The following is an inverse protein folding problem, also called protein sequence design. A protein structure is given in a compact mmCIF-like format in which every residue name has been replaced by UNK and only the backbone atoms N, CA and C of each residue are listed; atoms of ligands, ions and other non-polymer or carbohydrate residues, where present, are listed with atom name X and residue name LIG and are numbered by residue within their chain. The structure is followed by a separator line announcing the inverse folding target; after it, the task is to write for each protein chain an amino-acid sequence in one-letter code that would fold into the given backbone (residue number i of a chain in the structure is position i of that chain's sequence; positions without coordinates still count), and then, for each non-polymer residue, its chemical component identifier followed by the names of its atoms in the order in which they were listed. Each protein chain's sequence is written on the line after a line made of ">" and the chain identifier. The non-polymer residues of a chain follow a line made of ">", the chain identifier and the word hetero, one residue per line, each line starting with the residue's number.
data_IF_593574954471
#
_entry.id   IF_593574954471
#
_cell.length_a   1.000
_cell.length_b   1.000
_cell.length_c   1.000
_cell.angle_alpha   90.00
_cell.angle_beta   90.00
_cell.angle_gamma   90.00
#
_symmetry.space_group_name_H-M   'P 1'
#
loop_
_entity.id
_entity.type
_entity.pdbx_description
1 polymer ?
#
# COMPACT_ATOMS: atom_id res chain seq x y z
N UNK A 1 -1.81 -10.85 17.12
CA UNK A 1 -2.20 -10.46 16.71
C UNK A 1 -2.24 -9.08 16.46
N UNK A 2 -2.34 -8.17 16.08
CA UNK A 2 -1.80 -6.88 15.85
C UNK A 2 -2.54 -5.97 17.16
N UNK A 3 -2.15 -5.67 17.59
CA UNK A 3 -2.62 -4.43 18.67
C UNK A 3 -2.12 -2.33 18.09
N UNK A 4 -2.89 -1.82 18.41
CA UNK A 4 -2.87 -0.09 18.33
C UNK A 4 -2.13 0.22 19.42
N UNK A 5 -1.15 1.39 19.08
CA UNK A 5 -0.17 2.01 19.72
C UNK A 5 -0.51 3.51 18.98
N UNK A 6 -0.03 4.66 20.56
CA UNK A 6 0.31 6.26 20.29
C UNK A 6 0.87 6.41 20.78
N UNK A 7 1.32 7.24 20.10
CA UNK A 7 2.59 8.05 20.48
C UNK A 7 2.14 9.38 21.75
N UNK A 8 2.35 9.46 22.62
CA UNK A 8 1.95 10.41 23.87
C UNK A 8 2.16 11.97 23.69
N UNK A 9 3.36 11.51 22.71
CA UNK A 9 4.14 12.77 22.52
C UNK A 9 3.35 14.22 21.06
N UNK A 10 3.09 13.05 19.83
CA UNK A 10 2.34 13.76 18.64
C UNK A 10 1.23 13.37 18.36
N UNK A 11 0.84 11.99 19.02
CA UNK A 11 -0.46 11.09 18.35
C UNK A 11 -0.60 9.79 17.69
N UNK A 12 0.64 10.06 16.79
CA UNK A 12 1.33 8.77 15.94
C UNK A 12 0.42 7.58 16.09
N UNK A 13 -0.71 6.91 15.14
CA UNK A 13 -1.29 5.92 15.97
C UNK A 13 -0.38 4.53 14.95
N UNK A 14 0.07 4.00 15.42
CA UNK A 14 0.62 2.53 14.97
C UNK A 14 -0.19 1.25 14.95
N UNK A 15 -0.55 0.64 14.16
CA UNK A 15 -1.07 -0.93 14.35
C UNK A 15 0.28 -1.83 13.76
N UNK A 16 0.55 -2.44 15.05
CA UNK A 16 1.61 -3.54 14.93
C UNK A 16 1.83 -4.68 15.44
N UNK A 17 2.70 -5.91 15.91
CA UNK A 17 2.56 -6.65 16.81
C UNK A 17 3.35 -6.40 18.12
N UNK A 18 3.97 -4.96 17.93
CA UNK A 18 5.15 -4.50 19.21
C UNK A 18 4.61 -2.59 18.29
N UNK A 19 5.28 -1.82 19.49
CA UNK A 19 5.22 -0.62 19.30
C UNK A 19 6.94 -0.43 18.84
N UNK A 20 6.75 0.73 17.79
CA UNK A 20 7.76 1.46 17.82
C UNK A 20 9.19 1.64 18.56
N UNK A 21 10.08 1.66 18.75
CA UNK A 21 11.22 2.00 19.22
C UNK A 21 11.31 3.52 19.30
N UNK A 22 11.53 3.83 18.15
CA UNK A 22 11.46 5.46 17.82
C UNK A 22 10.50 5.90 17.23
N UNK A 23 9.51 7.05 17.76
CA UNK A 23 8.17 7.37 16.93
C UNK A 23 8.82 7.70 15.46
N UNK A 24 8.00 7.93 14.21
CA UNK A 24 8.63 7.74 13.14
C UNK A 24 8.25 9.43 12.78
N UNK A 25 7.22 9.95 13.66
CA UNK A 25 6.74 11.42 12.97
C UNK A 25 6.99 12.57 14.05
N UNK A 26 7.35 12.23 15.69
CA UNK A 26 8.26 13.14 16.41
C UNK A 26 9.59 13.20 16.82
N UNK A 27 10.29 11.78 16.67
CA UNK A 27 11.78 11.26 16.79
C UNK A 27 11.81 10.79 18.20
N UNK A 28 10.50 10.92 19.12
CA UNK A 28 10.87 10.47 21.04
C UNK A 28 11.40 8.99 20.65
N UNK A 29 11.83 8.55 21.89
CA UNK A 29 12.14 7.01 22.11
C UNK A 29 10.96 6.87 23.03
N UNK A 30 10.63 5.52 22.92
CA UNK A 30 9.68 4.75 23.75
C UNK A 30 8.75 5.07 24.50
N UNK A 31 7.96 5.98 23.47
CA UNK A 31 6.51 7.25 23.54
C UNK A 31 5.15 6.53 23.59
N UNK A 32 5.64 4.93 22.80
CA UNK A 32 3.80 4.36 22.82
C UNK A 32 3.53 3.88 23.83
N UNK A 33 1.90 4.27 23.37
CA UNK A 33 1.26 3.39 24.91
C UNK A 33 0.16 2.90 24.29
N UNK A 34 -0.21 1.84 25.24
CA UNK A 34 -1.96 1.26 23.51
C UNK A 34 -2.57 2.16 23.76
N UNK A 35 -3.28 1.68 22.74
CA UNK A 35 -4.47 2.41 22.59
C UNK A 35 -5.73 1.45 21.68
N UNK A 36 -6.97 2.19 21.80
CA UNK A 36 -8.29 1.12 21.12
C UNK A 36 -8.47 1.76 19.51
N UNK A 37 -9.45 1.30 18.94
CA UNK A 37 -10.18 1.32 17.54
C UNK A 37 -10.94 2.85 17.92
N UNK A 38 -11.46 3.42 18.90
CA UNK A 38 -12.32 4.19 19.17
C UNK A 38 -11.12 5.90 18.60
N UNK A 39 -10.13 5.67 20.12
CA UNK A 39 -9.50 6.73 20.18
C UNK A 39 -8.58 6.98 18.93
N UNK A 40 -7.96 5.76 18.22
CA UNK A 40 -7.36 6.08 16.93
C UNK A 40 -8.11 6.33 15.97
N UNK A 41 -9.63 6.23 15.66
CA UNK A 41 -10.57 6.97 14.75
C UNK A 41 -10.35 8.77 15.10
N UNK A 42 -10.52 9.19 16.49
CA UNK A 42 -10.94 10.18 16.79
C UNK A 42 -9.43 11.17 16.10
N UNK A 43 -8.56 10.49 16.46
CA UNK A 43 -7.34 11.33 16.28
C UNK A 43 -6.57 10.98 14.99
N UNK A 44 -7.14 9.97 14.44
CA UNK A 44 -6.79 9.97 12.22
C UNK A 44 -7.79 10.74 11.88
N UNK A 45 -8.66 11.47 12.33
CA UNK A 45 -9.13 12.53 11.82
C UNK A 45 -10.31 11.72 10.51
N UNK A 46 -11.08 12.45 9.93
CA UNK A 46 -12.02 11.58 8.97
C UNK A 46 -11.70 12.44 7.13
N UNK A 47 -10.68 13.48 7.46
CA UNK A 47 -9.88 13.79 6.02
C UNK A 47 -8.81 13.21 5.48
N UNK A 48 -9.28 11.40 5.17
CA UNK A 48 -8.00 10.46 4.71
C UNK A 48 -7.83 10.99 3.34
N UNK A 49 -6.80 10.66 3.18
CA UNK A 49 -6.43 10.64 1.00
C UNK A 49 -7.31 9.27 0.70
N UNK A 50 -8.01 9.75 -0.23
CA UNK A 50 -9.17 8.89 -0.81
C UNK A 50 -8.62 8.47 -1.93
N UNK A 51 -8.04 6.47 -2.27
CA UNK A 51 -7.88 6.12 -3.46
C UNK A 51 -8.87 5.53 -4.14
N UNK A 52 -9.99 6.79 -4.53
CA UNK A 52 -11.35 6.39 -5.05
C UNK A 52 -12.02 6.83 -6.34
N UNK A 53 -10.46 7.18 -7.09
CA UNK A 53 -10.72 7.67 -8.71
C UNK A 53 -9.18 7.16 -9.36
N UNK A 54 -9.22 7.24 -10.66
CA UNK A 54 -7.95 6.56 -11.50
C UNK A 54 -7.09 7.35 -10.86
N UNK A 55 -6.94 8.62 -10.60
CA UNK A 55 -6.08 9.96 -10.29
C UNK A 55 -5.35 9.43 -9.50
N UNK A 56 -5.97 9.33 -8.49
CA UNK A 56 -5.69 9.31 -6.94
C UNK A 56 -4.87 7.56 -6.62
N UNK A 57 -5.20 6.79 -7.55
CA UNK A 57 -4.66 5.22 -8.10
C UNK A 57 -3.53 5.00 -8.57
N UNK A 58 -2.85 5.89 -9.55
CA UNK A 58 -2.19 6.41 -10.47
C UNK A 58 -0.74 7.57 -9.72
N UNK A 59 -1.77 8.42 -8.58
CA UNK A 59 -0.83 9.21 -7.70
C UNK A 59 -0.30 7.76 -6.99
N UNK A 60 -0.64 7.35 -6.23
CA UNK A 60 -0.46 6.43 -4.94
C UNK A 60 0.86 5.30 -5.69
N UNK A 61 0.70 4.89 -7.03
CA UNK A 61 1.41 4.20 -7.78
C UNK A 61 3.00 5.00 -8.00
N UNK A 62 2.92 6.10 -8.44
CA UNK A 62 3.44 7.18 -8.51
C UNK A 62 4.41 7.45 -7.40
N UNK A 63 3.72 7.71 -6.42
CA UNK A 63 4.72 7.61 -5.22
C UNK A 63 5.20 6.72 -4.56
N UNK A 64 4.80 5.44 -4.73
CA UNK A 64 5.86 4.18 -4.51
C UNK A 64 6.71 3.71 -5.83
N UNK A 65 6.48 4.22 -6.59
CA UNK A 65 7.83 3.68 -7.67
C UNK A 65 8.84 4.91 -7.40
N UNK A 66 8.53 6.29 -7.12
CA UNK A 66 8.97 7.37 -6.98
C UNK A 66 10.43 6.73 -5.85
N UNK A 67 9.80 6.59 -4.47
CA UNK A 67 10.44 6.26 -3.66
C UNK A 67 11.60 4.90 -3.54
N UNK A 68 11.12 4.38 -4.35
CA UNK A 68 11.79 3.06 -4.98
C UNK A 68 13.28 3.01 -5.85
N UNK A 69 14.33 2.58 -5.50
CA UNK A 69 16.10 2.73 -5.89
C UNK A 69 15.68 1.76 -7.19
N UNK A 70 14.73 0.39 -6.95
CA UNK A 70 14.80 -0.80 -7.85
C UNK A 70 13.70 -0.65 -9.16
N UNK A 71 12.35 -0.01 -9.13
CA UNK A 71 11.59 0.24 -9.69
C UNK A 71 11.13 1.43 -10.61
N UNK A 72 10.45 1.58 -11.32
CA UNK A 72 9.63 2.63 -11.71
C UNK A 72 8.58 2.13 -12.36
N UNK A 73 7.71 3.21 -12.69
CA UNK A 73 6.30 3.02 -13.74
C UNK A 73 6.98 2.76 -14.91
N UNK A 74 5.85 2.16 -14.99
CA UNK A 74 5.75 1.93 -16.98
C UNK A 74 5.00 3.24 -17.38
N UNK A 75 5.75 3.25 -18.60
CA UNK A 75 5.33 4.49 -19.65
C UNK A 75 4.17 4.25 -20.82
N UNK A 76 4.11 3.65 -20.73
CA UNK A 76 2.91 2.75 -21.44
C UNK A 76 1.53 3.76 -20.82
N UNK A 77 0.61 4.41 -20.95
CA UNK A 77 -0.68 5.06 -20.68
C UNK A 77 -1.63 4.75 -20.72
N UNK A 78 -1.71 3.68 -22.16
CA UNK A 78 -3.32 2.99 -21.89
C UNK A 78 -3.32 1.89 -21.11
N UNK A 79 -2.33 1.03 -20.68
CA UNK A 79 -1.30 -0.03 -19.97
C UNK A 79 -1.90 0.67 -18.24
N UNK A 80 -1.96 1.72 -18.13
CA UNK A 80 -1.96 2.21 -16.86
C UNK A 80 -3.54 2.45 -16.75
N UNK A 81 -3.80 3.30 -17.51
CA UNK A 81 -5.72 3.62 -17.10
C UNK A 81 -6.44 2.53 -17.50
N UNK A 82 -6.26 1.56 -17.88
CA UNK A 82 -6.60 0.02 -17.81
C UNK A 82 -6.67 -0.48 -16.72
N UNK A 83 -5.81 -0.69 -16.22
CA UNK A 83 -5.13 -1.43 -15.10
C UNK A 83 -5.69 -0.69 -13.62
N UNK A 84 -5.36 1.00 -14.05
CA UNK A 84 -6.31 2.54 -12.85
C UNK A 84 -7.71 1.73 -12.26
N UNK A 85 -8.27 1.91 -13.64
CA UNK A 85 -9.95 1.56 -13.74
C UNK A 85 -10.10 -0.15 -13.34
N UNK A 86 -9.25 -0.94 -13.64
CA UNK A 86 -9.57 -2.24 -13.01
C UNK A 86 -9.55 -2.42 -11.28
N UNK A 87 -8.23 -1.51 -10.72
CA UNK A 87 -8.08 -1.72 -8.98
C UNK A 87 -9.80 -0.97 -8.56
N UNK A 88 -9.87 0.29 -9.17
CA UNK A 88 -11.07 0.63 -8.43
C UNK A 88 -12.36 -0.47 -8.46
N UNK A 89 -12.31 -1.02 -9.78
CA UNK A 89 -13.44 -1.91 -9.88
C UNK A 89 -13.54 -3.39 -8.28
N UNK A 90 -12.58 -3.50 -8.59
CA UNK A 90 -12.04 -4.53 -7.27
C UNK A 90 -12.46 -3.26 -6.55
N UNK A 91 -11.83 -2.25 -5.91
CA UNK A 91 -12.08 -1.75 -5.22
C UNK A 91 -13.66 -1.43 -4.39
N UNK A 92 -14.30 -1.26 -5.22
CA UNK A 92 -15.65 -1.32 -5.44
C UNK A 92 -16.66 -1.97 -4.89
N UNK A 93 -16.12 -3.69 -5.72
CA UNK A 93 -16.63 -4.62 -5.81
C UNK A 93 -16.49 -5.27 -4.76
N UNK A 94 -15.44 -5.32 -4.41
CA UNK A 94 -14.68 -6.21 -3.65
C UNK A 94 -14.08 -5.71 -1.78
N UNK A 95 -14.22 -4.87 -2.00
CA UNK A 95 -14.01 -3.74 -1.04
C UNK A 95 -12.49 -3.39 -0.49
N UNK A 96 -11.44 -3.63 -1.87
CA UNK A 96 -10.25 -3.55 -1.47
C UNK A 96 -9.31 -2.95 -3.00
N UNK A 97 -8.31 -2.76 -3.06
CA UNK A 97 -7.50 -2.65 -4.07
C UNK A 97 -6.56 -3.72 -4.98
N UNK A 98 -7.75 -4.49 -4.94
CA UNK A 98 -6.65 -6.13 -5.40
C UNK A 98 -6.03 -5.72 -6.58
N UNK A 99 -5.10 -6.19 -7.25
CA UNK A 99 -4.65 -6.41 -8.54
C UNK A 99 -5.68 -6.58 -9.90
N UNK A 100 -5.74 -5.94 -10.66
CA UNK A 100 -6.46 -6.34 -11.84
C UNK A 100 -6.29 -7.55 -12.71
N UNK A 101 -4.86 -7.96 -12.24
CA UNK A 101 -4.38 -8.63 -13.21
C UNK A 101 -4.36 -10.29 -12.33
N UNK A 102 -4.96 -10.31 -11.62
CA UNK A 102 -4.93 -11.33 -10.42
C UNK A 102 -6.67 -12.14 -10.31
N UNK A 103 -7.14 -12.92 -9.96
CA UNK A 103 -8.41 -14.02 -9.45
C UNK A 103 -7.91 -13.83 -7.98
N UNK A 104 -9.01 -13.48 -7.20
CA UNK A 104 -9.42 -13.24 -5.84
C UNK A 104 -9.60 -14.44 -5.64
N UNK A 105 -9.20 -15.49 -4.96
CA UNK A 105 -9.62 -16.66 -4.45
C UNK A 105 -10.70 -16.80 -3.14
N UNK A 106 -11.29 -15.80 -2.79
CA UNK A 106 -12.22 -15.54 -1.96
C UNK A 106 -12.09 -15.57 -0.45
N UNK A 107 -10.61 -16.24 -0.18
CA UNK A 107 -10.05 -16.27 0.97
C UNK A 107 -9.48 -14.97 1.28
N UNK A 108 -9.82 -14.34 2.20
CA UNK A 108 -9.45 -12.71 2.80
C UNK A 108 -8.13 -12.87 3.14
N UNK A 109 -7.12 -13.80 3.64
CA UNK A 109 -5.96 -13.93 4.12
C UNK A 109 -5.09 -13.87 3.04
N UNK A 110 -5.44 -14.70 2.07
CA UNK A 110 -4.79 -15.29 0.82
C UNK A 110 -4.72 -14.10 -0.24
N UNK A 111 -6.10 -13.11 -0.54
CA UNK A 111 -5.98 -12.52 -1.02
C UNK A 111 -5.30 -10.99 -0.74
N UNK A 112 -5.22 -10.58 0.52
CA UNK A 112 -5.01 -9.62 1.23
C UNK A 112 -3.29 -9.27 0.26
N UNK A 113 -2.72 -10.44 -0.12
CA UNK A 113 -1.18 -10.53 -0.49
C UNK A 113 -1.39 -10.08 -2.24
N UNK A 114 -2.86 -9.57 -2.75
CA UNK A 114 -2.98 -9.05 -4.02
C UNK A 114 -3.73 -7.31 -4.33
N UNK A 115 -3.58 -7.09 -2.77
CA UNK A 115 -3.91 -5.39 -3.01
C UNK A 115 -2.69 -4.82 -3.38
N UNK A 116 -2.99 -4.00 -4.38
CA UNK A 116 -2.03 -3.34 -5.35
C UNK A 116 -1.61 -2.28 -4.52
N UNK A 117 0.02 -1.82 -4.62
CA UNK A 117 0.76 -2.53 -4.95
C UNK A 117 1.32 -4.11 -4.27
N UNK A 118 0.95 -5.13 -4.56
CA UNK A 118 1.11 -6.01 -4.03
C UNK A 118 2.65 -6.64 -3.50
N UNK A 119 3.41 -7.77 -2.92
CA UNK A 119 4.08 -8.10 -3.07
C UNK A 119 5.55 -8.58 -4.27
N UNK A 120 5.54 -7.94 -5.48
CA UNK A 120 5.60 -8.58 -6.58
C UNK A 120 7.10 -8.82 -6.63
N UNK A 121 8.00 -7.73 -5.72
CA UNK A 121 9.33 -7.92 -5.51
C UNK A 121 9.08 -9.63 -5.22
N UNK A 122 8.97 -10.05 -4.75
CA UNK A 122 8.93 -11.64 -3.76
C UNK A 122 8.75 -12.76 -4.87
N UNK A 123 8.00 -12.18 -6.00
CA UNK A 123 7.67 -12.62 -6.93
C UNK A 123 8.21 -13.55 -8.46
N UNK A 124 8.13 -15.36 -8.48
CA UNK A 124 9.22 -15.10 -9.71
C UNK A 124 9.38 -14.48 -10.81
N UNK A 125 8.28 -14.10 -11.24
CA UNK A 125 7.99 -12.79 -12.73
C UNK A 125 8.43 -11.84 -12.21
N UNK A 126 8.99 -11.20 -11.19
CA UNK A 126 9.46 -10.12 -11.69
C UNK A 126 11.48 -10.45 -11.38
N UNK A 127 11.69 -10.98 -10.82
CA UNK A 127 12.68 -11.56 -10.51
C UNK A 127 13.40 -11.97 -11.96
N UNK A 128 12.35 -12.73 -12.70
CA UNK A 128 12.95 -13.40 -13.99
C UNK A 128 13.01 -12.17 -14.79
N UNK A 129 11.80 -11.42 -15.37
CA UNK A 129 11.70 -10.65 -16.38
C UNK A 129 11.96 -9.07 -15.56
N UNK A 130 12.03 -8.72 -14.64
CA UNK A 130 12.82 -7.49 -14.01
C UNK A 130 11.09 -6.99 -13.95
N UNK A 131 9.85 -7.45 -14.07
CA UNK A 131 8.65 -6.68 -14.31
C UNK A 131 7.28 -7.34 -13.36
N UNK A 132 6.27 -6.83 -12.48
CA UNK A 132 5.72 -7.34 -12.32
C UNK A 132 4.65 -8.02 -12.75
N UNK A 133 3.32 -9.17 -12.37
CA UNK A 133 3.22 -9.92 -13.90
C UNK A 133 2.23 -8.80 -14.05
N UNK A 134 1.60 -7.45 -14.32
CA UNK A 134 1.10 -7.00 -15.36
C UNK A 134 1.62 -6.34 -15.77
N UNK A 135 3.50 -5.78 -15.98
CA UNK A 135 3.99 -4.99 -16.60
C UNK A 135 4.07 -3.57 -16.07
N UNK A 136 3.01 -3.04 -14.65
CA UNK A 136 3.21 -1.62 -14.61
C UNK A 136 4.19 -1.19 -13.90
N UNK A 137 4.73 -1.91 -12.96
CA UNK A 137 5.82 -1.78 -12.26
C UNK A 137 6.83 -2.59 -12.42
N UNK A 138 8.34 -1.99 -13.19
CA UNK A 138 9.25 -2.43 -14.06
C UNK A 138 10.90 -2.12 -13.25
N UNK A 139 11.61 -2.49 -13.56
CA UNK A 139 12.87 -2.44 -12.90
C UNK A 139 13.71 -1.45 -13.30
N UNK A 140 14.23 -0.51 -13.01
CA UNK A 140 15.00 0.23 -13.51
C UNK A 140 15.89 -0.33 -13.88
N UNK A 141 16.38 0.39 -15.26
CA UNK A 141 18.00 -0.16 -15.88
C UNK A 141 18.60 0.25 -14.92
N UNK A 142 19.94 -0.37 -14.75
CA UNK A 142 21.50 -0.03 -14.09
C UNK A 142 22.18 0.67 -14.71
N UNK A 143 22.12 1.96 -14.70
CA UNK A 143 23.17 2.93 -14.66
C UNK A 143 24.51 2.33 -14.80
#
# INVERSE_FOLDING_TARGET
>A
MKKLWRCHVCNDIHLGNKAPEVCPTCGTQNAFVPSDMNEAMEIMGKDRSVIDNKQNVVTAWKQFSDQSPTIRLTNKTDEIELLSKGVLENLRNKGQRYCPCRITTGDRQRDLNLICPCNFLKQPVFKETGECWCGLFIKRDIE
#
